data_IF_085420294532
#
_entry.id   IF_085420294532
#
_cell.length_a   1.000
_cell.length_b   1.000
_cell.length_c   1.000
_cell.angle_alpha   90.00
_cell.angle_beta   90.00
_cell.angle_gamma   90.00
#
_symmetry.space_group_name_H-M   'P 1'
#
loop_
_entity.id
_entity.type
_entity.pdbx_description
1 polymer ?
#
# COMPACT_ATOMS: atom_id res chain seq x y z
N UNK A 1 18.63 -14.14 67.04
CA UNK A 1 18.58 -13.80 65.52
C UNK A 1 17.89 -14.78 64.95
N UNK A 2 16.62 -13.55 64.36
CA UNK A 2 15.60 -14.49 63.23
C UNK A 2 16.32 -14.33 61.86
N UNK A 3 16.32 -15.54 61.43
CA UNK A 3 16.68 -15.04 59.58
C UNK A 3 15.67 -14.80 59.06
N UNK A 4 15.14 -13.38 58.61
CA UNK A 4 13.95 -13.22 57.54
C UNK A 4 14.54 -13.89 55.80
N UNK A 5 13.09 -14.52 56.06
CA UNK A 5 13.24 -15.19 54.60
C UNK A 5 13.40 -14.28 53.20
N UNK A 6 14.31 -14.88 52.31
CA UNK A 6 14.73 -14.21 51.19
C UNK A 6 13.49 -14.77 50.21
N UNK A 7 12.54 -14.11 49.85
CA UNK A 7 11.30 -13.83 49.03
C UNK A 7 11.99 -14.22 47.72
N UNK A 8 11.75 -15.06 47.07
CA UNK A 8 12.20 -15.32 45.78
C UNK A 8 11.11 -14.66 45.01
N UNK A 9 12.30 -13.96 43.61
CA UNK A 9 11.88 -13.02 42.63
C UNK A 9 11.02 -13.74 41.44
N UNK A 10 9.64 -13.48 41.15
CA UNK A 10 9.36 -14.06 40.56
C UNK A 10 9.58 -14.30 39.28
N UNK A 11 9.74 -15.54 39.13
CA UNK A 11 10.34 -15.83 37.35
C UNK A 11 9.60 -15.07 36.62
N UNK A 12 9.92 -13.81 36.06
CA UNK A 12 8.86 -13.41 34.70
C UNK A 12 8.81 -14.64 33.33
N UNK A 13 7.86 -15.83 33.46
CA UNK A 13 7.36 -16.69 32.08
C UNK A 13 7.96 -15.56 30.85
N UNK A 14 8.94 -15.61 30.23
CA UNK A 14 8.69 -14.49 28.56
C UNK A 14 8.14 -15.51 28.07
N UNK A 15 6.95 -14.96 27.81
CA UNK A 15 6.16 -15.89 26.92
C UNK A 15 7.07 -15.48 25.31
N UNK A 16 7.62 -16.34 24.60
CA UNK A 16 8.08 -16.23 23.39
C UNK A 16 6.53 -15.56 22.33
N UNK A 17 6.60 -14.57 22.27
CA UNK A 17 5.80 -14.27 21.29
C UNK A 17 6.21 -15.07 19.61
N UNK A 18 4.81 -15.15 19.17
CA UNK A 18 4.68 -16.01 17.95
C UNK A 18 5.51 -15.64 16.89
N UNK A 19 6.09 -16.33 15.79
CA UNK A 19 6.79 -15.79 14.93
C UNK A 19 6.63 -15.46 13.72
N UNK A 20 4.77 -15.75 13.36
CA UNK A 20 3.89 -15.07 12.34
C UNK A 20 2.75 -14.15 13.20
N UNK A 21 2.25 -13.18 13.08
CA UNK A 21 1.14 -12.55 13.76
C UNK A 21 0.40 -12.18 12.24
N UNK A 22 -0.82 -11.57 12.42
CA UNK A 22 -1.93 -11.27 11.60
C UNK A 22 -1.42 -9.56 11.70
N UNK A 23 -0.94 -9.12 10.04
CA UNK A 23 -0.87 -7.24 10.46
C UNK A 23 -2.25 -6.89 10.45
N UNK A 24 -3.31 -7.24 10.47
CA UNK A 24 -4.67 -6.79 10.35
C UNK A 24 -4.62 -5.92 11.99
N UNK A 25 -3.87 -6.53 13.18
CA UNK A 25 -3.94 -6.43 14.34
C UNK A 25 -3.19 -4.81 14.35
N UNK A 26 -1.76 -4.78 13.89
CA UNK A 26 -1.04 -3.66 14.18
C UNK A 26 -1.47 -2.84 13.25
N UNK A 27 -2.55 -3.02 12.13
CA UNK A 27 -3.20 -2.15 11.49
C UNK A 27 -4.08 -1.00 11.91
N UNK A 28 -4.56 -2.04 12.80
CA UNK A 28 -6.08 -1.70 13.78
C UNK A 28 -5.65 -1.06 14.98
N UNK A 29 -4.83 -1.25 15.70
CA UNK A 29 -3.81 -0.53 16.58
C UNK A 29 -3.11 1.03 16.02
N UNK A 30 -2.47 1.02 14.82
CA UNK A 30 -2.14 1.73 14.52
C UNK A 30 -2.81 3.44 14.08
N UNK A 31 -3.87 2.48 13.54
CA UNK A 31 -5.22 3.44 12.98
C UNK A 31 -5.67 4.10 14.68
N UNK A 32 -6.47 3.53 15.84
CA UNK A 32 -6.43 4.07 16.73
C UNK A 32 -5.35 5.29 17.60
N UNK A 33 -4.22 4.76 17.37
CA UNK A 33 -2.98 5.83 18.20
C UNK A 33 -3.20 7.23 17.19
N UNK A 34 -3.36 6.96 16.12
CA UNK A 34 -3.60 8.56 15.00
C UNK A 34 -4.77 9.20 15.04
N UNK A 35 -5.86 8.45 15.41
CA UNK A 35 -7.31 8.88 15.49
C UNK A 35 -7.81 9.98 17.15
N UNK A 36 -6.99 9.41 17.79
CA UNK A 36 -6.91 10.30 19.27
C UNK A 36 -7.05 11.89 19.08
N UNK A 37 -7.47 12.40 17.91
CA UNK A 37 -8.13 13.59 17.69
C UNK A 37 -9.51 13.50 18.14
N UNK A 38 -10.34 14.26 18.72
CA UNK A 38 -11.70 14.27 19.27
C UNK A 38 -12.13 14.46 17.90
N UNK A 39 -13.21 13.24 17.81
CA UNK A 39 -14.41 13.66 16.08
C UNK A 39 -13.84 12.52 15.36
N UNK A 40 -12.79 12.11 15.18
CA UNK A 40 -12.30 11.26 14.24
C UNK A 40 -12.10 9.83 14.70
N UNK A 41 -12.81 8.84 14.23
CA UNK A 41 -12.80 7.28 14.62
C UNK A 41 -13.03 6.47 13.44
N UNK A 42 -12.17 5.46 12.89
CA UNK A 42 -12.44 4.47 11.87
C UNK A 42 -12.72 3.52 12.56
N UNK A 43 -14.00 3.22 12.51
CA UNK A 43 -14.62 2.21 12.89
C UNK A 43 -14.90 0.70 12.47
N UNK A 44 -13.38 0.81 12.29
CA UNK A 44 -13.52 -0.76 11.26
C UNK A 44 -12.92 -1.84 12.39
N UNK A 45 -13.72 -2.79 12.45
CA UNK A 45 -13.77 -3.85 12.77
C UNK A 45 -12.60 -5.10 11.96
N UNK A 46 -12.47 -4.98 10.74
CA UNK A 46 -12.07 -6.04 10.19
C UNK A 46 -11.08 -4.91 8.98
N UNK A 47 -10.36 -5.18 8.22
CA UNK A 47 -9.22 -4.44 7.66
C UNK A 47 -9.35 -5.17 5.92
N UNK A 48 -8.97 -6.83 6.09
CA UNK A 48 -9.08 -7.75 5.26
C UNK A 48 -10.43 -8.31 4.99
N UNK A 49 -10.99 -8.38 4.18
CA UNK A 49 -11.91 -9.35 3.54
C UNK A 49 -11.00 -11.23 3.77
N UNK A 50 -11.59 -11.45 4.73
CA UNK A 50 -11.78 -13.07 4.94
C UNK A 50 -12.20 -14.23 3.66
N UNK A 51 -11.22 -14.54 2.83
CA UNK A 51 -12.12 -15.85 2.27
C UNK A 51 -12.57 -17.14 3.10
N UNK A 52 -12.57 -18.61 2.39
CA UNK A 52 -13.00 -19.54 2.90
C UNK A 52 -12.40 -19.69 4.06
N UNK A 53 -12.45 -20.50 5.16
CA UNK A 53 -11.79 -21.16 6.42
C UNK A 53 -10.00 -21.62 5.86
N UNK A 54 -9.68 -21.56 4.74
CA UNK A 54 -8.03 -21.67 4.42
C UNK A 54 -7.44 -20.26 3.64
N UNK A 55 -8.26 -19.11 3.51
CA UNK A 55 -7.34 -18.33 2.84
C UNK A 55 -6.60 -17.65 3.35
N UNK A 56 -5.27 -17.39 3.03
CA UNK A 56 -4.49 -16.73 3.94
C UNK A 56 -4.71 -15.10 4.12
N UNK A 57 -4.67 -15.11 5.10
CA UNK A 57 -4.57 -13.09 5.50
C UNK A 57 -2.75 -12.89 5.60
N UNK A 58 -2.62 -11.44 5.55
CA UNK A 58 -1.54 -10.69 5.28
C UNK A 58 -1.02 -10.48 6.60
N UNK A 59 -0.40 -11.71 6.84
CA UNK A 59 0.85 -12.18 7.91
C UNK A 59 2.29 -11.42 7.77
N UNK A 60 2.81 -10.90 8.88
CA UNK A 60 4.31 -10.43 9.30
C UNK A 60 5.15 -11.58 9.97
N UNK A 61 6.07 -12.01 9.63
CA UNK A 61 7.04 -12.61 9.89
C UNK A 61 8.26 -11.61 10.51
N UNK A 62 8.62 -13.03 11.43
CA UNK A 62 10.15 -11.95 12.25
C UNK A 62 11.68 -12.30 11.54
N UNK A 63 11.68 -13.19 10.79
CA UNK A 63 13.16 -13.92 9.59
C UNK A 63 13.05 -13.44 8.49
N UNK A 64 12.18 -11.95 8.19
CA UNK A 64 12.04 -11.15 6.99
C UNK A 64 11.62 -9.98 7.23
N UNK A 65 11.76 -9.24 5.82
CA UNK A 65 11.37 -7.67 5.41
C UNK A 65 9.45 -7.84 5.33
N UNK A 66 9.09 -7.15 6.08
CA UNK A 66 7.46 -7.33 5.48
C UNK A 66 6.96 -6.28 4.90
N UNK A 67 6.96 -5.97 3.55
CA UNK A 67 6.99 -4.81 3.14
C UNK A 67 5.05 -4.81 2.42
N UNK A 68 4.75 -4.00 2.31
CA UNK A 68 3.17 -3.43 1.88
C UNK A 68 3.44 -2.31 1.29
N UNK A 69 2.93 -2.57 0.11
CA UNK A 69 2.69 -1.43 -1.30
C UNK A 69 1.98 -0.48 -0.44
N UNK A 70 2.35 0.65 -0.91
CA UNK A 70 2.04 1.96 -0.89
C UNK A 70 0.99 2.27 -1.95
N UNK A 71 -0.01 2.83 -2.74
CA UNK A 71 -0.36 2.95 -3.83
C UNK A 71 -1.43 4.09 -3.37
N UNK A 72 -0.57 5.22 -3.27
CA UNK A 72 -0.79 6.43 -4.01
C UNK A 72 -1.59 6.97 -5.15
N UNK A 73 -2.97 7.88 -4.50
CA UNK A 73 -3.24 8.33 -6.25
C UNK A 73 -4.38 9.45 -6.28
N UNK A 74 -4.78 9.70 -7.09
CA UNK A 74 -6.12 11.20 -7.12
C UNK A 74 -7.40 9.97 -7.53
N UNK A 75 -7.21 8.97 -8.24
CA UNK A 75 -8.30 8.25 -8.21
C UNK A 75 -9.24 8.69 -8.66
N UNK A 76 -9.78 9.88 -9.64
CA UNK A 76 -11.12 10.42 -9.75
C UNK A 76 -11.32 10.33 -11.32
N UNK A 77 -11.93 9.36 -11.20
CA UNK A 77 -12.36 8.42 -10.67
C UNK A 77 -11.25 7.10 -10.72
N UNK A 78 -10.99 6.10 -9.92
CA UNK A 78 -10.18 5.10 -9.95
C UNK A 78 -10.94 4.07 -11.02
N UNK A 79 -9.87 3.57 -11.97
CA UNK A 79 -10.29 3.10 -12.98
C UNK A 79 -9.51 1.42 -13.49
N UNK A 80 -9.69 0.89 -14.20
CA UNK A 80 -9.06 -0.32 -14.84
C UNK A 80 -7.48 -0.58 -14.51
N UNK A 81 -7.23 0.35 -15.12
CA UNK A 81 -5.50 0.51 -15.33
C UNK A 81 -4.95 0.74 -13.54
N UNK A 82 -5.46 1.79 -12.93
CA UNK A 82 -5.42 1.59 -11.44
C UNK A 82 -5.11 0.40 -10.91
N UNK A 83 -6.17 -0.80 -11.29
CA UNK A 83 -6.17 -2.10 -10.76
C UNK A 83 -5.16 -2.90 -11.03
N UNK A 84 -5.31 -2.70 -12.23
CA UNK A 84 -4.21 -3.83 -13.03
C UNK A 84 -2.82 -3.03 -12.35
N UNK A 85 -2.81 -2.11 -12.19
CA UNK A 85 -1.22 -1.72 -11.71
C UNK A 85 -1.02 -2.14 -10.41
N UNK A 86 -2.22 -2.48 -9.10
CA UNK A 86 -1.57 -2.69 -8.31
C UNK A 86 -1.74 -4.18 -8.06
N UNK A 87 -2.79 -5.02 -9.17
CA UNK A 87 -2.69 -6.39 -9.00
C UNK A 87 -1.48 -6.77 -9.65
N UNK A 88 -1.05 -6.77 -10.57
CA UNK A 88 0.58 -6.72 -11.27
C UNK A 88 1.47 -6.25 -10.07
N UNK A 89 1.70 -5.37 -9.23
CA UNK A 89 2.25 -4.56 -8.55
C UNK A 89 2.23 -6.03 -7.45
N UNK A 90 1.28 -6.35 -6.72
CA UNK A 90 0.98 -7.49 -6.05
C UNK A 90 1.79 -8.35 -6.07
N UNK A 91 1.38 -9.38 -7.45
CA UNK A 91 1.09 -10.80 -7.42
C UNK A 91 2.93 -10.82 -8.33
N UNK A 92 3.25 -9.84 -8.98
CA UNK A 92 4.98 -9.83 -9.73
C UNK A 92 6.32 -9.43 -8.45
N UNK A 93 5.44 -9.13 -7.36
CA UNK A 93 6.34 -9.29 -6.54
C UNK A 93 6.83 -10.18 -5.29
N UNK A 94 8.00 -10.50 -4.69
CA UNK A 94 8.12 -11.46 -4.01
C UNK A 94 7.58 -11.82 -3.09
N UNK A 95 7.73 -12.86 -1.69
CA UNK A 95 6.91 -13.17 -1.09
C UNK A 95 7.14 -12.69 0.43
N UNK A 96 8.22 -11.10 0.24
CA UNK A 96 8.45 -10.38 1.39
C UNK A 96 7.12 -9.06 1.39
N UNK A 97 6.59 -9.32 -0.06
CA UNK A 97 5.38 -8.49 0.20
C UNK A 97 3.94 -8.83 0.12
N UNK A 98 3.44 -8.78 0.91
CA UNK A 98 2.28 -9.20 1.98
C UNK A 98 1.06 -8.60 1.71
N UNK A 99 1.13 -7.36 1.97
CA UNK A 99 -0.45 -6.58 1.70
C UNK A 99 -0.14 -5.60 0.55
N UNK A 100 -1.18 -4.42 0.33
CA UNK A 100 -1.52 -3.21 0.03
C UNK A 100 -2.31 -2.28 0.67
N UNK A 101 -1.79 -0.91 0.88
CA UNK A 101 -2.74 0.30 1.38
C UNK A 101 -2.70 1.09 -0.22
N UNK A 102 -3.86 1.50 0.38
CA UNK A 102 -4.30 2.37 -1.20
C UNK A 102 -4.72 3.73 -0.85
N UNK A 103 -4.10 5.00 -0.80
CA UNK A 103 -4.54 5.94 -0.05
C UNK A 103 -5.17 7.06 -1.57
N UNK A 104 -6.29 7.15 -1.56
CA UNK A 104 -6.86 8.73 -2.20
C UNK A 104 -6.42 9.94 -1.79
N UNK A 105 -5.34 10.85 -2.69
CA UNK A 105 -4.78 11.78 -1.92
C UNK A 105 -5.56 12.90 -1.93
N UNK A 106 -5.68 13.63 -1.16
CA UNK A 106 -5.93 15.17 -1.37
C UNK A 106 -5.03 15.89 -1.36
N UNK A 107 -4.18 16.41 -2.16
CA UNK A 107 -3.34 17.09 -2.13
C UNK A 107 -3.53 19.29 -1.91
N UNK A 108 -4.83 19.00 -1.51
CA UNK A 108 -5.10 20.52 -1.25
C UNK A 108 -6.72 20.53 -0.88
N UNK A 109 -7.59 21.67 -0.40
CA UNK A 109 -8.74 21.70 0.34
C UNK A 109 -9.51 21.16 -1.14
N UNK A 110 -10.48 20.30 -0.75
CA UNK A 110 -11.65 19.59 -1.64
C UNK A 110 -11.91 20.69 -3.01
N UNK A 111 -11.90 22.13 -2.66
CA UNK A 111 -11.75 23.48 -3.46
C UNK A 111 -10.64 23.79 -4.07
N UNK A 112 -9.45 22.88 -4.42
CA UNK A 112 -8.35 23.40 -5.09
C UNK A 112 -7.64 22.30 -6.12
N UNK A 113 -8.31 20.73 -5.52
CA UNK A 113 -8.08 20.06 -6.76
C UNK A 113 -9.26 20.29 -8.17
N UNK A 114 -10.16 21.21 -7.80
CA UNK A 114 -10.51 22.50 -8.67
C UNK A 114 -9.79 22.45 -9.75
N UNK A 115 -8.96 22.89 -9.82
CA UNK A 115 -8.08 23.83 -10.68
C UNK A 115 -6.91 22.89 -11.28
N UNK A 116 -6.74 21.92 -11.78
CA UNK A 116 -5.62 21.28 -13.00
C UNK A 116 -6.71 21.47 -14.17
N UNK A 117 -6.38 22.25 -14.67
CA UNK A 117 -7.24 22.88 -15.88
C UNK A 117 -7.38 22.04 -17.01
N UNK A 118 -8.58 21.31 -16.94
CA UNK A 118 -9.23 20.97 -18.17
C UNK A 118 -10.03 22.22 -18.69
N UNK A 119 -9.34 23.60 -19.20
CA UNK A 119 -9.89 24.96 -19.68
C UNK A 119 -10.82 24.37 -20.61
N UNK A 120 -11.10 23.04 -20.82
CA UNK A 120 -12.17 22.72 -22.21
C UNK A 120 -13.36 21.77 -21.49
N UNK A 121 -14.41 22.65 -21.49
CA UNK A 121 -15.62 22.04 -21.47
C UNK A 121 -16.38 21.85 -19.64
N UNK A 122 -17.39 22.44 -19.69
CA UNK A 122 -17.86 22.23 -18.15
C UNK A 122 -18.66 21.41 -17.37
N UNK A 123 -18.29 21.16 -16.24
CA UNK A 123 -18.83 20.01 -15.10
C UNK A 123 -17.20 19.37 -15.32
N UNK A 124 -16.21 19.02 -15.03
CA UNK A 124 -15.48 18.11 -14.36
C UNK A 124 -16.37 17.57 -13.60
N UNK A 125 -16.07 16.09 -13.84
CA UNK A 125 -16.32 14.77 -12.38
C UNK A 125 -15.56 15.56 -11.51
N UNK A 126 -15.99 15.67 -10.07
CA UNK A 126 -15.47 15.95 -9.13
C UNK A 126 -15.79 14.95 -8.11
N UNK A 127 -15.30 13.68 -7.98
CA UNK A 127 -15.44 12.85 -6.88
C UNK A 127 -14.97 13.49 -5.44
N UNK A 128 -15.60 13.60 -4.21
CA UNK A 128 -15.05 13.49 -3.24
C UNK A 128 -14.12 12.29 -2.53
N UNK A 129 -13.54 12.85 -1.62
CA UNK A 129 -12.54 11.55 -0.83
C UNK A 129 -13.40 10.57 -0.57
N UNK A 130 -14.65 10.32 -0.13
CA UNK A 130 -15.78 9.39 0.08
C UNK A 130 -15.64 8.49 -0.81
N UNK A 131 -16.20 9.50 -1.82
CA UNK A 131 -16.43 8.75 -3.09
C UNK A 131 -15.66 7.87 -4.63
N UNK A 132 -14.86 8.21 -3.88
CA UNK A 132 -12.89 8.04 -4.27
C UNK A 132 -12.75 6.71 -3.22
N UNK A 133 -12.89 6.60 -2.02
CA UNK A 133 -12.46 5.47 -1.31
C UNK A 133 -14.15 4.32 -1.27
N UNK A 134 -15.37 5.17 -2.07
CA UNK A 134 -16.24 4.12 -2.24
C UNK A 134 -16.02 2.93 -3.54
N UNK A 135 -15.48 3.98 -4.58
CA UNK A 135 -15.33 2.91 -5.89
C UNK A 135 -13.90 2.20 -5.79
N UNK A 136 -13.15 1.85 -4.76
CA UNK A 136 -12.20 1.04 -4.46
C UNK A 136 -12.51 -0.05 -3.92
N UNK A 137 -14.21 -0.37 -3.63
CA UNK A 137 -14.72 -1.40 -2.89
C UNK A 137 -14.37 -2.86 -3.95
N UNK A 138 -13.39 -3.24 -3.81
CA UNK A 138 -13.20 -4.30 -4.76
C UNK A 138 -12.70 -5.49 -4.24
N UNK A 139 -13.85 -7.12 -4.05
CA UNK A 139 -14.39 -7.93 -3.97
C UNK A 139 -12.75 -8.87 -3.91
N UNK A 140 -11.66 -8.57 -4.93
CA UNK A 140 -10.35 -9.44 -5.21
C UNK A 140 -9.50 -8.27 -4.54
N UNK A 141 -9.40 -7.41 -4.32
CA UNK A 141 -8.32 -6.35 -3.77
C UNK A 141 -8.05 -6.35 -2.39
N UNK A 142 -9.98 -6.88 -2.00
CA UNK A 142 -10.09 -6.11 -0.29
C UNK A 142 -9.52 -8.00 0.45
N UNK A 143 -9.09 -8.71 -0.06
CA UNK A 143 -8.07 -9.95 0.78
C UNK A 143 -6.74 -9.32 0.86
N UNK A 144 -6.02 -8.90 -0.18
CA UNK A 144 -4.51 -8.60 0.48
C UNK A 144 -4.44 -7.20 0.79
N UNK A 145 -5.34 -6.05 0.22
CA UNK A 145 -5.55 -4.33 -0.09
C UNK A 145 -6.58 -3.77 1.05
N UNK A 146 -6.10 -3.11 2.06
CA UNK A 146 -7.21 -1.94 2.01
C UNK A 146 -7.40 -0.70 1.75
N UNK A 147 -8.08 0.43 1.23
CA UNK A 147 -8.10 1.97 1.71
C UNK A 147 -8.23 2.43 3.07
N UNK A 148 -6.96 3.42 2.85
CA UNK A 148 -6.81 4.14 4.02
C UNK A 148 -7.69 5.26 4.01
N UNK A 149 -8.66 5.44 5.64
CA UNK A 149 -9.45 6.80 5.44
C UNK A 149 -8.91 7.67 5.82
N UNK A 150 -8.07 8.18 5.80
CA UNK A 150 -7.74 9.42 6.10
C UNK A 150 -7.04 10.09 4.87
N UNK A 151 -6.72 11.37 5.16
CA UNK A 151 -5.68 11.91 4.49
C UNK A 151 -4.27 11.46 3.66
N UNK A 152 -3.70 12.26 3.27
CA UNK A 152 -1.85 11.75 2.62
C UNK A 152 -1.14 12.41 3.89
N UNK A 153 -1.36 13.19 4.43
CA UNK A 153 -0.50 13.66 5.84
C UNK A 153 -0.96 12.39 7.11
N UNK A 154 -1.73 12.62 7.37
CA UNK A 154 -2.40 10.95 7.95
C UNK A 154 -1.97 9.91 7.88
N UNK A 155 -1.37 9.53 6.50
CA UNK A 155 -1.06 8.22 5.95
C UNK A 155 0.74 8.02 6.03
N UNK A 156 0.88 9.38 6.35
CA UNK A 156 2.28 9.22 6.53
C UNK A 156 2.79 9.29 8.20
N UNK A 157 2.08 9.71 9.08
CA UNK A 157 2.08 9.40 10.57
C UNK A 157 1.34 8.06 10.65
N UNK A 158 0.56 6.94 10.21
CA UNK A 158 -0.16 5.76 10.37
C UNK A 158 1.41 4.92 10.09
N UNK A 159 2.29 5.50 8.58
CA UNK A 159 3.32 4.48 8.07
C UNK A 159 4.09 4.54 9.28
N UNK A 160 4.39 5.59 9.98
CA UNK A 160 5.46 5.80 10.72
C UNK A 160 4.98 5.08 12.13
N UNK A 161 3.68 5.03 12.71
CA UNK A 161 3.45 4.46 13.64
C UNK A 161 3.05 3.36 13.58
N UNK A 162 2.89 2.32 12.76
CA UNK A 162 2.79 1.20 12.16
C UNK A 162 4.33 0.36 12.21
N UNK A 163 5.29 1.06 11.66
CA UNK A 163 6.74 0.64 12.05
C UNK A 163 7.22 0.60 12.96
N UNK A 164 7.07 1.66 13.93
CA UNK A 164 7.11 1.79 15.37
C UNK A 164 6.68 0.75 15.88
N UNK A 165 5.29 0.13 16.11
CA UNK A 165 4.86 -1.32 16.74
C UNK A 165 4.98 -2.00 16.27
N UNK A 166 5.45 -2.46 15.03
CA UNK A 166 5.94 -3.68 14.54
C UNK A 166 7.12 -3.94 14.87
N UNK A 167 7.88 -3.03 14.59
CA UNK A 167 9.50 -2.91 15.07
C UNK A 167 9.67 -3.54 16.61
N UNK A 168 8.70 -2.83 17.06
CA UNK A 168 9.28 -3.32 18.84
C UNK A 168 9.11 -4.56 19.29
N UNK A 169 7.96 -5.58 18.20
CA UNK A 169 7.66 -6.45 18.42
C UNK A 169 8.46 -7.76 17.66
N UNK A 170 9.98 -7.06 17.16
CA UNK A 170 10.51 -7.60 16.35
C UNK A 170 10.31 -8.37 14.58
N UNK A 171 9.14 -7.27 14.09
CA UNK A 171 8.55 -7.69 12.93
C UNK A 171 9.09 -6.18 12.40
N UNK A 172 10.27 -6.75 10.49
CA UNK A 172 10.66 -5.41 10.05
C UNK A 172 9.72 -5.10 9.28
N UNK A 173 8.75 -3.71 9.02
CA UNK A 173 7.42 -3.47 7.81
C UNK A 173 8.16 -2.20 7.15
N UNK A 174 7.78 -2.23 6.28
CA UNK A 174 8.91 -1.38 4.60
C UNK A 174 7.03 -1.11 4.15
N UNK A 175 7.27 0.24 3.40
CA UNK A 175 6.71 0.52 2.71
C UNK A 175 6.86 0.94 1.19
N UNK A 176 6.71 0.24 0.11
CA UNK A 176 7.00 0.82 -1.21
C UNK A 176 5.88 1.16 -2.04
N UNK A 177 6.14 2.54 -2.23
CA UNK A 177 5.60 3.20 -2.91
C UNK A 177 5.46 2.86 -4.78
N UNK A 178 3.71 2.47 -5.26
CA UNK A 178 4.09 1.87 -6.66
C UNK A 178 3.26 3.02 -7.28
N UNK A 179 3.79 2.80 -8.33
CA UNK A 179 3.32 3.98 -9.49
C UNK A 179 3.74 3.31 -10.68
N UNK A 180 2.57 4.11 -11.63
CA UNK A 180 3.50 3.90 -12.96
C UNK A 180 4.39 4.24 -13.84
N UNK A 181 4.69 3.84 -14.41
CA UNK A 181 6.11 3.85 -15.65
C UNK A 181 6.47 5.53 -15.55
N UNK A 182 5.26 6.14 -15.82
CA UNK A 182 5.11 8.01 -15.74
C UNK A 182 5.40 8.78 -15.13
N UNK A 183 5.88 7.59 -13.67
CA UNK A 183 6.64 8.34 -12.65
C UNK A 183 7.87 8.05 -12.77
N UNK A 184 8.83 7.36 -13.28
CA UNK A 184 10.39 7.00 -13.52
C UNK A 184 10.46 7.26 -14.84
N UNK A 185 11.07 7.98 -15.08
CA UNK A 185 11.89 8.97 -15.99
C UNK A 185 13.72 8.70 -16.14
N UNK A 186 14.21 9.03 -16.91
CA UNK A 186 15.92 8.53 -16.78
C UNK A 186 16.28 9.97 -16.59
N UNK A 187 15.59 10.81 -16.19
CA UNK A 187 16.18 12.11 -15.56
C UNK A 187 16.09 12.30 -14.13
N UNK A 188 14.95 11.85 -13.80
CA UNK A 188 14.49 11.22 -12.53
C UNK A 188 13.34 10.70 -12.22
N UNK A 189 12.85 9.71 -10.82
CA UNK A 189 11.97 9.65 -10.17
C UNK A 189 11.01 10.42 -9.31
N UNK A 190 10.11 10.03 -8.94
CA UNK A 190 9.35 11.09 -7.51
C UNK A 190 8.81 9.87 -7.03
N UNK A 191 9.15 8.41 -6.88
CA UNK A 191 8.35 7.64 -6.58
C UNK A 191 8.69 7.27 -5.22
N UNK A 192 9.98 7.53 -5.26
CA UNK A 192 10.73 7.55 -3.72
C UNK A 192 10.63 8.48 -2.75
N UNK A 193 9.54 9.00 -3.10
CA UNK A 193 9.11 10.48 -1.82
C UNK A 193 7.93 9.85 -0.91
N UNK A 194 7.58 8.59 -1.55
CA UNK A 194 6.54 8.17 -0.81
C UNK A 194 6.74 7.00 -0.27
N UNK A 195 6.07 6.65 0.76
CA UNK A 195 6.02 5.24 1.32
C UNK A 195 7.10 5.34 2.40
N UNK A 196 8.40 4.27 2.38
CA UNK A 196 9.38 4.36 3.07
C UNK A 196 11.21 4.68 2.05
N UNK A 197 10.72 5.15 1.27
CA UNK A 197 11.40 5.48 -0.06
C UNK A 197 12.19 4.71 -0.79
N UNK A 198 11.28 2.99 -0.97
CA UNK A 198 11.30 2.17 -1.68
C UNK A 198 10.27 2.37 -2.96
N UNK A 199 10.37 2.18 -4.72
CA UNK A 199 9.46 2.18 -5.15
C UNK A 199 9.26 1.20 -5.84
N UNK A 200 8.19 0.90 -6.65
CA UNK A 200 7.93 -0.69 -7.45
C UNK A 200 7.27 0.55 -8.51
N UNK A 201 7.49 0.20 -10.24
CA UNK A 201 6.79 0.58 -11.13
C UNK A 201 6.69 -0.65 -11.97
N UNK A 202 5.85 -0.24 -12.99
CA UNK A 202 5.52 -1.19 -14.01
C UNK A 202 4.96 -0.38 -15.56
N UNK A 203 5.51 -1.17 -16.30
CA UNK A 203 4.37 -0.69 -17.73
C UNK A 203 3.24 -1.59 -18.14
N UNK A 204 2.59 -2.09 -17.11
CA UNK A 204 1.49 -2.97 -17.64
C UNK A 204 0.12 -1.61 -18.13
N UNK A 205 0.11 -0.36 -17.59
CA UNK A 205 -0.48 0.55 -17.80
C UNK A 205 -0.14 1.74 -19.03
N UNK A 206 1.11 1.84 -18.80
CA UNK A 206 1.69 2.73 -20.38
C UNK A 206 3.05 2.13 -19.96
N UNK A 207 3.98 2.32 -21.50
CA UNK A 207 5.16 2.16 -22.23
C UNK A 207 6.13 3.34 -21.06
N UNK A 208 7.26 2.54 -20.75
CA UNK A 208 8.43 2.38 -19.74
C UNK A 208 9.23 3.39 -20.55
N UNK A 209 9.56 5.02 -20.78
CA UNK A 209 10.48 5.93 -21.17
C UNK A 209 11.53 5.00 -21.13
N UNK A 210 11.92 4.30 -20.22
CA UNK A 210 13.67 3.78 -20.03
C UNK A 210 13.59 2.10 -20.16
N UNK A 211 12.67 2.25 -21.17
CA UNK A 211 12.59 0.81 -22.06
C UNK A 211 12.81 1.06 -23.47
N UNK A 212 14.20 0.61 -23.88
CA UNK A 212 14.38 1.20 -25.09
C UNK A 212 13.56 -0.47 -26.43
N UNK A 213 13.44 -1.47 -25.53
CA UNK A 213 12.48 -2.54 -25.95
C UNK A 213 11.84 -3.28 -25.30
N UNK A 214 10.77 -4.42 -25.22
CA UNK A 214 10.28 -4.82 -24.02
C UNK A 214 11.34 -6.12 -23.30
N UNK A 215 12.44 -6.25 -24.47
CA UNK A 215 13.56 -7.15 -24.03
C UNK A 215 15.10 -6.69 -23.47
N UNK A 216 14.90 -5.44 -23.80
CA UNK A 216 15.85 -4.58 -23.34
C UNK A 216 16.28 -4.84 -21.87
N UNK A 217 17.55 -4.78 -21.17
CA UNK A 217 17.49 -3.71 -20.48
C UNK A 217 17.69 -2.92 -20.00
N UNK A 218 16.68 -2.11 -18.79
CA UNK A 218 16.07 -1.11 -18.97
C UNK A 218 17.73 0.61 -18.84
N UNK A 219 17.54 1.19 -19.26
CA UNK A 219 18.19 2.32 -19.16
C UNK A 219 18.34 3.56 -17.97
N UNK A 220 19.14 3.26 -17.53
CA UNK A 220 20.04 3.93 -15.96
C UNK A 220 18.90 5.00 -15.82
N UNK A 221 18.67 4.95 -15.11
CA UNK A 221 17.78 6.10 -13.92
C UNK A 221 19.03 7.06 -13.31
N UNK A 222 18.88 8.63 -13.51
CA UNK A 222 19.64 9.43 -12.67
C UNK A 222 19.69 8.80 -11.54
N UNK A 223 20.44 9.50 -10.48
CA UNK A 223 20.28 8.71 -9.25
C UNK A 223 20.03 7.66 -8.78
N UNK A 224 20.87 6.72 -9.55
CA UNK A 224 20.59 5.23 -9.68
C UNK A 224 21.73 4.86 -9.95
N UNK A 225 22.17 3.27 -9.55
CA UNK A 225 22.97 2.73 -10.00
C UNK A 225 22.34 1.65 -11.39
N UNK A 226 23.02 0.61 -11.92
CA UNK A 226 22.94 -0.08 -12.53
C UNK A 226 21.69 -1.61 -12.02
N UNK A 227 20.88 -1.36 -13.50
CA UNK A 227 19.81 -2.33 -13.38
C UNK A 227 20.32 -3.76 -13.16
N UNK A 228 19.72 -4.56 -12.22
CA UNK A 228 20.17 -5.86 -12.05
C UNK A 228 18.88 -6.52 -12.07
N UNK A 229 19.01 -7.94 -13.18
CA UNK A 229 18.12 -8.53 -13.45
C UNK A 229 17.44 -9.82 -12.03
N UNK A 230 16.46 -9.46 -11.73
CA UNK A 230 16.12 -10.74 -10.47
C UNK A 230 14.84 -11.38 -10.96
N UNK A 231 15.43 -12.81 -10.25
CA UNK A 231 14.36 -13.96 -10.68
C UNK A 231 13.80 -13.81 -9.32
N UNK A 232 12.30 -13.35 -10.30
CA UNK A 232 11.39 -14.34 -8.77
C UNK A 232 11.34 -15.16 -7.95
N UNK A 233 11.49 -15.38 -7.01
CA UNK A 233 11.90 -16.54 -5.88
C UNK A 233 11.15 -17.36 -6.25
N UNK A 234 11.39 -18.70 -6.78
CA UNK A 234 10.25 -20.17 -7.02
C UNK A 234 10.16 -19.36 -8.64
N UNK A 235 10.67 -19.75 -9.64
CA UNK A 235 11.03 -20.02 -11.15
C UNK A 235 11.15 -21.36 -11.24
N UNK A 236 9.97 -22.38 -10.83
CA UNK A 236 9.99 -23.49 -11.37
C UNK A 236 9.77 -23.32 -12.88
N UNK A 237 10.30 -24.61 -14.06
CA UNK A 237 9.87 -24.43 -15.03
C UNK A 237 8.47 -24.64 -15.59
N UNK A 238 7.80 -23.80 -17.01
CA UNK A 238 6.63 -24.44 -17.09
C UNK A 238 6.54 -25.53 -17.54
N UNK A 239 5.29 -26.61 -17.25
CA UNK A 239 4.95 -27.92 -17.53
C UNK A 239 4.36 -27.73 -18.62
N UNK A 240 4.36 -28.69 -19.88
CA UNK A 240 4.11 -28.69 -21.12
C UNK A 240 2.24 -28.46 -21.49
N UNK A 241 1.61 -28.54 -20.04
CA UNK A 241 0.36 -28.59 -20.41
C UNK A 241 -0.04 -27.09 -19.61
N UNK A 242 0.56 -26.19 -19.86
CA UNK A 242 0.05 -25.08 -19.96
C UNK A 242 -0.27 -23.96 -18.96
N UNK A 243 -0.43 -25.11 -17.35
CA UNK A 243 -1.35 -24.64 -16.53
C UNK A 243 -0.19 -24.25 -15.18
N UNK A 244 0.26 -22.98 -15.39
CA UNK A 244 1.20 -22.57 -14.15
C UNK A 244 0.76 -22.88 -13.12
N UNK A 245 0.32 -24.08 -12.45
CA UNK A 245 0.53 -24.14 -10.87
C UNK A 245 1.43 -23.55 -9.93
N UNK A 246 2.91 -23.77 -10.88
CA UNK A 246 4.33 -23.59 -10.07
C UNK A 246 4.59 -22.38 -9.84
N UNK A 247 4.33 -21.34 -11.12
CA UNK A 247 4.66 -20.27 -11.08
C UNK A 247 4.16 -19.00 -9.57
N UNK A 248 5.21 -18.23 -9.39
CA UNK A 248 5.37 -17.27 -8.00
C UNK A 248 3.39 -16.93 -8.16
N UNK A 249 3.43 -16.08 -9.35
CA UNK A 249 2.02 -15.19 -9.49
C UNK A 249 0.48 -16.24 -8.73
N UNK A 250 0.80 -17.34 -9.78
CA UNK A 250 -0.30 -18.37 -9.50
C UNK A 250 -0.31 -18.74 -8.14
N UNK A 251 1.03 -19.58 -7.24
CA UNK A 251 0.81 -19.51 -6.16
C UNK A 251 0.49 -18.32 -5.10
N UNK A 252 0.60 -17.25 -5.33
CA UNK A 252 0.35 -15.72 -4.36
C UNK A 252 -1.29 -15.48 -5.02
N UNK A 253 -1.64 -15.90 -5.67
CA UNK A 253 -3.39 -16.07 -6.03
C UNK A 253 -4.14 -17.19 -5.24
N UNK A 254 -3.33 -18.15 -5.53
CA UNK A 254 -4.12 -19.22 -5.14
C UNK A 254 -4.06 -19.43 -3.35
N UNK A 255 -3.30 -18.95 -2.88
CA UNK A 255 -3.07 -18.34 -1.28
C UNK A 255 -4.12 -17.69 -1.00
N UNK A 256 -4.05 -16.52 -1.95
CA UNK A 256 -5.30 -15.63 -1.47
C UNK A 256 -7.04 -16.27 -1.76
N UNK A 257 -7.00 -16.84 -2.61
CA UNK A 257 -8.23 -17.29 -3.17
C UNK A 257 -8.05 -19.30 -3.53
N UNK A 258 -7.87 -19.66 -2.70
CA UNK A 258 -8.65 -21.30 -2.66
C UNK A 258 -9.55 -21.23 -2.96
N UNK A 259 -10.58 -20.71 -2.50
CA UNK A 259 -11.97 -20.80 -3.05
C UNK A 259 -12.13 -20.69 -4.94
N UNK A 260 -11.11 -20.32 -5.43
CA UNK A 260 -11.02 -20.17 -6.89
C UNK A 260 -9.78 -21.70 -7.38
N UNK A 261 -9.41 -21.74 -6.17
CA UNK A 261 -8.22 -22.42 -6.67
C UNK A 261 -8.15 -24.23 -6.71
N UNK A 262 -9.59 -24.40 -7.39
CA UNK A 262 -9.82 -26.11 -7.50
C UNK A 262 -9.44 -26.80 -8.78
N UNK A 263 -9.44 -27.52 -9.21
CA UNK A 263 -8.65 -28.69 -9.95
C UNK A 263 -9.84 -28.60 -11.35
N UNK A 264 -11.03 -27.66 -11.16
CA UNK A 264 -11.45 -27.10 -12.65
C UNK A 264 -11.28 -25.71 -13.09
N UNK A 265 -10.28 -25.13 -12.61
CA UNK A 265 -9.84 -23.86 -12.73
C UNK A 265 -9.24 -23.61 -14.24
N UNK A 266 -8.83 -24.75 -15.11
CA UNK A 266 -8.62 -24.83 -16.11
C UNK A 266 -10.26 -24.29 -17.34
N UNK A 267 -11.64 -24.77 -16.72
CA UNK A 267 -12.45 -23.89 -17.20
C UNK A 267 -13.15 -23.03 -16.80
N UNK A 268 -12.79 -22.58 -15.38
CA UNK A 268 -13.09 -21.81 -14.59
C UNK A 268 -13.03 -20.49 -15.00
N UNK A 269 -11.83 -20.14 -15.16
CA UNK A 269 -11.17 -18.94 -15.82
C UNK A 269 -12.52 -17.66 -16.13
N UNK A 270 -13.37 -17.92 -16.38
CA UNK A 270 -14.60 -17.08 -16.98
C UNK A 270 -15.07 -16.47 -15.57
N UNK A 271 -14.97 -17.22 -14.51
CA UNK A 271 -15.90 -16.49 -12.96
C UNK A 271 -14.65 -15.38 -12.82
N UNK A 272 -13.68 -15.51 -13.02
CA UNK A 272 -12.66 -14.46 -12.72
C UNK A 272 -13.13 -13.69 -14.42
N UNK A 273 -14.01 -12.61 -14.23
CA UNK A 273 -14.28 -11.38 -14.76
C UNK A 273 -12.98 -10.62 -15.05
N UNK A 274 -13.24 -11.18 -16.04
CA UNK A 274 -11.60 -10.04 -17.26
C UNK A 274 -10.23 -9.73 -16.90
N UNK A 275 -10.34 -8.92 -15.25
CA UNK A 275 -8.94 -8.25 -14.96
C UNK A 275 -8.06 -9.03 -14.38
N UNK A 276 -8.02 -10.07 -13.42
CA UNK A 276 -7.34 -11.20 -13.13
C UNK A 276 -6.70 -11.82 -13.88
N UNK A 277 -7.70 -13.11 -14.77
CA UNK A 277 -6.90 -13.29 -15.45
C UNK A 277 -6.06 -13.04 -16.86
N UNK A 278 -6.61 -11.87 -17.09
CA UNK A 278 -5.57 -10.51 -17.60
C UNK A 278 -4.19 -9.98 -17.59
N UNK A 279 -4.39 -9.92 -16.28
CA UNK A 279 -2.84 -9.31 -15.19
C UNK A 279 -1.91 -11.18 -15.32
N UNK A 280 -2.92 -11.73 -14.65
CA UNK A 280 -2.21 -13.34 -14.61
C UNK A 280 -1.46 -13.80 -15.94
N UNK A 281 -2.17 -13.49 -17.17
CA UNK A 281 -1.23 -14.30 -18.33
C UNK A 281 -0.43 -13.32 -18.77
N UNK A 282 -0.65 -11.43 -18.10
CA UNK A 282 1.10 -10.88 -18.13
C UNK A 282 2.07 -11.18 -17.31
N UNK A 283 1.56 -11.80 -15.98
CA UNK A 283 2.73 -11.99 -15.39
C UNK A 283 2.96 -13.63 -16.39
N UNK A 284 2.55 -14.12 -16.64
CA UNK A 284 3.06 -15.19 -17.41
C UNK A 284 4.10 -14.96 -18.34
N UNK A 285 3.76 -13.91 -19.34
CA UNK A 285 4.26 -13.69 -20.81
C UNK A 285 5.28 -12.96 -20.06
N UNK A 286 5.52 -12.30 -19.09
CA UNK A 286 6.85 -11.51 -18.39
C UNK A 286 7.67 -12.47 -17.70
N UNK A 287 7.32 -13.76 -17.58
CA UNK A 287 8.05 -14.96 -17.10
C UNK A 287 9.24 -14.81 -16.18
N UNK A 288 9.81 -14.23 -15.27
CA UNK A 288 10.78 -14.54 -14.52
C UNK A 288 11.65 -13.04 -14.57
N UNK A 289 11.10 -11.91 -15.24
CA UNK A 289 12.19 -10.87 -15.67
C UNK A 289 11.30 -9.40 -14.25
N UNK A 290 12.26 -9.58 -13.34
CA UNK A 290 11.85 -8.34 -12.74
C UNK A 290 13.10 -7.76 -12.62
N UNK A 291 13.17 -5.98 -12.75
CA UNK A 291 14.58 -5.26 -12.65
C UNK A 291 14.76 -4.76 -11.66
N UNK A 292 15.77 -4.42 -10.65
CA UNK A 292 15.77 -3.56 -9.70
C UNK A 292 17.13 -2.72 -9.72
N UNK A 293 17.53 -1.43 -9.59
CA UNK A 293 18.49 -1.00 -8.99
C UNK A 293 18.64 0.03 -7.73
N UNK A 294 19.45 0.45 -7.37
CA UNK A 294 19.56 1.11 -5.83
C UNK A 294 19.89 2.41 -6.35
N UNK A 295 19.56 3.24 -4.62
CA UNK A 295 19.76 4.64 -5.14
C UNK A 295 21.20 4.95 -4.98
N UNK A 296 21.96 5.74 -5.47
CA UNK A 296 23.48 6.06 -5.19
C UNK A 296 23.72 6.34 -3.99
N UNK A 297 22.89 7.28 -3.44
CA UNK A 297 22.83 8.40 -2.13
C UNK A 297 22.30 7.33 -1.18
N UNK A 298 21.59 6.04 -1.02
CA UNK A 298 21.40 5.42 -0.09
C UNK A 298 20.87 3.75 -0.86
N UNK A 299 21.89 2.93 -0.14
CA UNK A 299 21.79 1.66 -0.87
C UNK A 299 20.68 0.75 -0.26
N UNK A 300 20.03 1.21 0.80
CA UNK A 300 18.82 0.60 1.14
C UNK A 300 17.64 0.92 0.66
N UNK A 301 17.60 2.04 -0.01
CA UNK A 301 16.80 2.31 -1.40
C UNK A 301 16.46 1.55 -2.14
N UNK A 302 15.80 0.87 -2.98
CA UNK A 302 15.41 0.68 -4.41
C UNK A 302 14.22 0.78 -5.25
N UNK A 303 14.29 1.02 -6.48
CA UNK A 303 13.62 1.00 -7.57
C UNK A 303 12.98 -0.47 -8.47
N UNK A 304 12.25 -1.20 -8.13
CA UNK A 304 12.03 -2.48 -8.16
C UNK A 304 10.90 -1.87 -9.64
N UNK A 305 11.49 -2.63 -11.07
CA UNK A 305 10.79 -3.02 -12.16
C UNK A 305 9.96 -4.06 -12.42
N UNK A 306 9.00 -3.86 -12.82
CA UNK A 306 7.62 -5.06 -13.03
C UNK A 306 7.69 -5.28 -14.53
N UNK A 307 8.07 -5.65 -15.69
CA UNK A 307 7.39 -5.69 -17.25
C UNK A 307 6.56 -6.58 -16.88
N UNK A 308 5.56 -6.15 -17.78
CA UNK A 308 3.91 -6.59 -18.04
C UNK A 308 4.21 -7.69 -18.73
N UNK A 309 5.22 -7.69 -19.72
CA UNK A 309 4.94 -8.59 -20.77
C UNK A 309 3.96 -7.81 -22.49
N UNK A 310 3.58 -6.85 -22.28
CA UNK A 310 2.84 -6.42 -22.89
C UNK A 310 3.60 -5.71 -23.90
N UNK A 311 3.54 -6.49 -25.75
CA UNK A 311 4.17 -5.96 -26.51
C UNK A 311 3.71 -4.34 -26.96
N UNK A 312 4.08 -3.87 -26.89
CA UNK A 312 3.57 -2.27 -27.56
C UNK A 312 4.39 -2.20 -28.69
N UNK A 313 3.92 -1.14 -29.74
CA UNK A 313 2.44 -0.54 -29.89
C UNK A 313 1.27 -1.14 -30.15
N UNK A 314 1.39 -2.51 -30.63
CA UNK A 314 0.30 -3.32 -30.56
C UNK A 314 -1.26 -3.40 -29.39
N UNK A 315 -1.02 -3.28 -28.26
CA UNK A 315 -2.04 -3.13 -27.38
C UNK A 315 -2.42 -1.71 -27.31
N UNK A 316 -3.73 -1.68 -28.07
CA UNK A 316 -4.14 -0.58 -28.00
C UNK A 316 -5.06 0.01 -26.65
N UNK A 317 -4.69 -0.89 -25.87
CA UNK A 317 -5.45 -0.42 -24.75
C UNK A 317 -4.40 0.63 -23.71
N UNK A 318 -3.62 1.41 -24.73
CA UNK A 318 -2.99 2.63 -24.00
C UNK A 318 -3.68 3.68 -23.73
N UNK A 319 -5.12 3.54 -24.40
CA UNK A 319 -5.70 4.76 -23.99
C UNK A 319 -7.62 4.44 -23.94
N UNK A 320 -7.64 3.68 -23.95
CA UNK A 320 -9.22 3.15 -23.59
C UNK A 320 -9.42 3.08 -22.60
N UNK A 321 -8.58 3.62 -20.81
CA UNK A 321 -8.96 3.32 -20.02
C UNK A 321 -8.28 4.42 -18.50
N UNK A 322 -7.98 5.45 -19.23
CA UNK A 322 -7.99 6.59 -18.59
C UNK A 322 -9.19 7.21 -17.40
N UNK A 323 -8.45 8.71 -16.61
CA UNK A 323 -10.00 9.01 -15.65
C UNK A 323 -10.23 9.62 -17.19
N UNK A 324 -9.82 10.01 -17.91
CA UNK A 324 -10.16 11.48 -18.46
C UNK A 324 -11.06 11.04 -19.98
N UNK A 325 -10.37 9.30 -20.28
CA UNK A 325 -11.62 8.87 -20.99
C UNK A 325 -13.09 8.45 -20.71
N UNK A 326 -12.85 8.22 -19.01
CA UNK A 326 -13.99 7.88 -18.59
C UNK A 326 -15.00 9.28 -18.16
N UNK A 327 -14.46 10.13 -18.39
CA UNK A 327 -15.19 11.48 -18.24
C UNK A 327 -15.54 11.94 -19.77
N UNK A 328 -15.21 11.84 -20.70
CA UNK A 328 -15.52 11.82 -22.34
C UNK A 328 -16.46 11.09 -22.20
N UNK A 329 -16.49 9.91 -21.98
CA UNK A 329 -18.12 8.93 -21.98
C UNK A 329 -18.92 9.13 -21.36
N UNK A 330 -18.52 9.71 -19.91
CA UNK A 330 -19.50 10.65 -18.69
C UNK A 330 -20.11 11.61 -19.80
N UNK A 331 -19.65 12.58 -20.39
CA UNK A 331 -19.86 13.12 -21.14
C UNK A 331 -20.71 13.33 -22.76
N UNK A 332 -20.34 12.62 -23.31
CA UNK A 332 -20.85 12.46 -24.50
C UNK A 332 -21.71 11.21 -24.69
N UNK A 333 -22.68 10.26 -23.60
CA UNK A 333 -22.45 9.33 -23.98
C UNK A 333 -24.07 9.47 -23.26
N UNK A 334 -25.06 8.66 -24.23
CA UNK A 334 -26.74 8.68 -23.34
C UNK A 334 -26.49 7.70 -22.05
N UNK A 335 -27.67 8.35 -21.05
CA UNK A 335 -27.30 7.59 -19.84
C UNK A 335 -27.72 5.95 -19.94
N UNK A 336 -28.34 5.77 -20.61
CA UNK A 336 -28.79 3.89 -21.10
C UNK A 336 -27.71 3.12 -21.59
N UNK A 337 -26.58 3.95 -22.07
CA UNK A 337 -25.20 3.52 -22.74
C UNK A 337 -24.59 3.53 -21.71
N UNK A 338 -24.42 3.70 -20.93
CA UNK A 338 -22.89 3.81 -19.45
C UNK A 338 -22.95 3.17 -19.14
N UNK A 339 -23.59 2.14 -18.32
CA UNK A 339 -23.35 0.76 -17.72
C UNK A 339 -22.34 0.12 -18.54
N UNK A 340 -22.91 0.28 -19.86
CA UNK A 340 -22.05 -0.83 -21.01
C UNK A 340 -20.64 -0.45 -21.40
N UNK A 341 -20.88 0.74 -21.69
CA UNK A 341 -19.57 1.54 -21.91
C UNK A 341 -18.19 1.58 -20.60
N UNK A 342 -18.73 1.57 -19.21
CA UNK A 342 -18.16 1.85 -18.48
C UNK A 342 -17.38 0.48 -17.77
N UNK A 343 -17.96 -0.66 -18.18
CA UNK A 343 -17.92 -1.53 -17.61
C UNK A 343 -16.44 -2.66 -17.55
N UNK A 344 -15.89 -2.11 -18.89
CA UNK A 344 -14.50 -2.28 -18.38
C UNK A 344 -13.57 -1.42 -18.37
N UNK A 345 -13.87 -0.44 -17.72
CA UNK A 345 -13.46 0.91 -17.60
C UNK A 345 -13.40 1.11 -16.03
N UNK A 346 -14.38 1.19 -15.53
CA UNK A 346 -14.09 1.44 -13.96
C UNK A 346 -14.65 0.06 -13.26
N UNK A 347 -13.78 -0.05 -11.82
CA UNK A 347 -14.35 -1.35 -11.28
C UNK A 347 -15.50 -1.50 -10.42
N UNK A 348 -16.20 -0.55 -10.53
CA UNK A 348 -17.69 -0.21 -10.30
C UNK A 348 -18.69 0.70 -10.83
N UNK A 349 -18.83 0.23 -12.53
CA UNK A 349 -19.34 1.49 -13.20
C UNK A 349 -21.06 1.74 -12.98
N UNK A 350 -21.74 0.96 -11.91
CA UNK A 350 -23.01 1.44 -11.60
C UNK A 350 -23.14 1.97 -10.56
N UNK A 351 -22.09 1.74 -9.40
CA UNK A 351 -21.45 3.01 -7.94
C UNK A 351 -21.62 4.01 -8.68
N UNK A 352 -20.41 4.06 -9.70
CA UNK A 352 -20.04 5.83 -10.24
C UNK A 352 -21.51 6.50 -10.76
N UNK A 353 -22.17 5.53 -11.48
CA UNK A 353 -23.20 6.43 -11.99
C UNK A 353 -24.26 6.70 -10.93
N UNK A 354 -24.33 6.10 -9.78
CA UNK A 354 -25.44 6.01 -8.79
C UNK A 354 -24.72 7.47 -7.80
N UNK A 355 -23.28 7.47 -7.82
CA UNK A 355 -22.77 8.90 -6.82
C UNK A 355 -23.11 10.26 -8.09
N UNK A 356 -22.96 9.75 -9.40
CA UNK A 356 -23.06 10.70 -9.78
C UNK A 356 -24.59 11.34 -10.45
N UNK A 357 -25.57 10.67 -9.47
CA UNK A 357 -27.04 10.74 -9.66
C UNK A 357 -27.84 10.43 -11.10
N UNK A 358 -27.25 9.07 -11.57
CA UNK A 358 -27.48 9.11 -12.72
C UNK A 358 -28.17 7.79 -13.13
N UNK A 359 -27.81 6.52 -12.03
CA UNK A 359 -29.10 5.60 -11.91
C UNK A 359 -29.10 5.36 -10.17
N UNK A 360 -30.72 5.77 -10.55
CA UNK A 360 -31.56 5.84 -8.64
C UNK A 360 -30.98 4.33 -8.13
N UNK A 361 -31.28 3.61 -8.35
CA UNK A 361 -31.06 2.26 -8.45
C UNK A 361 -29.22 1.28 -8.36
N UNK A 362 -28.83 1.57 -7.37
CA UNK A 362 -27.57 0.57 -6.70
C UNK A 362 -28.42 -0.80 -5.85
N UNK A 363 -28.20 -1.83 -6.34
CA UNK A 363 -29.23 -3.04 -5.18
C UNK A 363 -27.86 -3.34 -4.20
N UNK A 364 -26.77 -2.39 -4.17
CA UNK A 364 -26.12 -3.24 -2.95
C UNK A 364 -26.18 -1.35 -2.04
N UNK A 365 -27.42 -0.22 -2.61
CA UNK A 365 -27.91 1.01 -1.85
C UNK A 365 -28.95 0.73 -1.12
N UNK A 366 -29.27 -0.71 -0.43
CA UNK A 366 -29.86 -1.24 0.81
C UNK A 366 -28.93 0.26 1.52
N UNK A 367 -29.67 1.13 2.44
CA UNK A 367 -29.25 1.24 3.44
C UNK A 367 -28.10 -0.29 3.93
N UNK A 368 -26.33 0.58 3.81
CA UNK A 368 -25.91 0.26 4.29
C UNK A 368 -25.99 1.32 5.81
N UNK A 369 -26.69 0.86 6.61
CA UNK A 369 -26.83 0.69 8.48
C UNK A 369 -25.08 1.26 8.03
N UNK A 370 -25.29 2.29 8.54
CA UNK A 370 -23.62 2.89 8.77
C UNK A 370 -23.25 2.16 9.98
N UNK A 371 -22.77 0.65 9.44
CA UNK A 371 -22.74 0.14 10.31
C UNK A 371 -21.22 0.00 10.36
N UNK A 372 -20.14 1.17 9.67
CA UNK A 372 -18.95 1.59 9.78
C UNK A 372 -19.11 3.49 10.40
N UNK A 373 -19.80 3.92 10.53
CA UNK A 373 -19.77 5.24 11.21
C UNK A 373 -21.05 5.51 12.24
N UNK A 374 -21.72 4.58 13.42
CA UNK A 374 -22.49 5.59 13.97
C UNK A 374 -22.51 6.79 13.83
N UNK A 375 -23.98 7.35 14.16
CA UNK A 375 -24.15 8.97 14.47
C UNK A 375 -23.91 9.55 15.47
N UNK A 376 -23.28 10.11 15.13
CA UNK A 376 -22.32 10.60 16.87
C UNK A 376 -23.45 11.46 17.73
N UNK A 377 -24.25 10.80 18.16
CA UNK A 377 -25.02 11.26 19.41
C UNK A 377 -24.85 10.90 20.44
N UNK A 378 -24.43 9.50 20.94
CA UNK A 378 -24.44 8.95 22.43
C UNK A 378 -22.75 8.30 22.56
N UNK A 379 -22.44 9.60 23.43
CA UNK A 379 -20.58 9.95 24.09
C UNK A 379 -20.60 9.43 25.38
N UNK A 380 -21.90 8.93 25.99
CA UNK A 380 -21.93 8.55 27.44
C UNK A 380 -21.30 7.06 27.83
N UNK A 381 -21.64 5.86 26.64
CA UNK A 381 -21.61 4.61 26.89
C UNK A 381 -20.02 3.61 26.46
N UNK A 382 -19.09 4.90 26.20
CA UNK A 382 -17.86 3.78 25.53
C UNK A 382 -16.64 3.53 26.83
N UNK A 383 -16.53 3.88 27.97
CA UNK A 383 -15.95 3.43 28.78
C UNK A 383 -15.73 2.10 28.50
N UNK A 384 -16.10 1.09 28.40
CA UNK A 384 -16.00 -0.23 28.14
C UNK A 384 -15.19 -0.92 27.03
N UNK A 385 -14.84 -0.18 25.98
CA UNK A 385 -13.78 -0.72 24.66
C UNK A 385 -12.37 -0.50 24.62
N UNK A 386 -11.95 0.90 26.20
CA UNK A 386 -10.33 0.92 26.40
C UNK A 386 -10.15 -0.32 27.31
N UNK A 387 -11.33 -0.63 27.75
CA UNK A 387 -10.80 -1.79 28.72
C UNK A 387 -10.78 -3.09 28.21
N UNK A 388 -11.62 -3.61 27.26
CA UNK A 388 -11.75 -4.00 25.50
C UNK A 388 -10.83 -4.74 24.88
N UNK A 389 -9.60 -3.61 24.71
CA UNK A 389 -8.52 -3.78 23.81
C UNK A 389 -7.29 -3.69 24.76
N UNK A 390 -7.39 -3.13 26.43
CA UNK A 390 -6.17 -3.31 27.29
C UNK A 390 -6.21 -4.86 27.67
N UNK A 391 -7.51 -5.69 27.69
CA UNK A 391 -7.84 -7.05 27.99
C UNK A 391 -7.21 -8.14 27.30
N UNK A 392 -6.00 -7.95 25.82
CA UNK A 392 -5.18 -8.35 26.09
C UNK A 392 -4.01 -8.47 26.59
N UNK A 393 -3.85 -9.36 27.20
CA UNK A 393 -3.11 -9.26 28.77
C UNK A 393 -1.79 -8.38 28.80
N UNK A 394 -1.53 -7.56 29.36
CA UNK A 394 -0.71 -6.33 29.22
C UNK A 394 0.44 -7.07 29.83
N UNK A 395 1.52 -7.83 28.93
CA UNK A 395 2.87 -7.74 29.36
C UNK A 395 3.32 -6.91 30.43
N UNK A 396 3.87 -7.45 31.56
CA UNK A 396 3.83 -6.71 32.53
C UNK A 396 5.18 -6.25 32.87
N UNK A 397 5.21 -5.02 32.10
CA UNK A 397 6.92 -4.09 32.19
C UNK A 397 6.84 -3.02 33.16
N UNK A 398 7.48 -3.96 34.74
CA UNK A 398 7.63 -2.77 35.48
C UNK A 398 9.16 -2.32 35.00
N UNK A 399 8.67 -0.63 35.28
CA UNK A 399 10.30 0.06 35.28
C UNK A 399 10.74 0.38 36.10
N UNK A 400 11.68 -0.41 36.51
CA UNK A 400 12.77 -0.29 37.61
C UNK A 400 13.17 0.90 37.03
N UNK A 401 13.94 1.66 38.35
CA UNK A 401 14.64 2.97 37.59
C UNK A 401 16.07 2.23 37.81
N UNK A 402 16.83 2.81 36.96
CA UNK A 402 18.38 1.84 37.05
C UNK A 402 19.60 3.17 37.28
N UNK A 403 20.28 3.24 37.82
CA UNK A 403 20.91 3.92 38.60
C UNK A 403 22.30 4.00 37.71
N UNK A 404 22.83 4.94 37.12
CA UNK A 404 23.79 5.79 36.80
C UNK A 404 24.65 5.42 36.92
N UNK A 405 25.34 4.06 36.28
CA UNK A 405 26.97 3.72 36.06
C UNK A 405 27.64 3.64 34.75
N UNK A 406 28.57 4.48 34.46
CA UNK A 406 29.15 4.70 33.33
C UNK A 406 30.54 3.98 33.58
N UNK A 407 30.77 3.45 31.92
CA UNK A 407 32.37 3.08 31.55
C UNK A 407 32.36 3.67 30.57
N UNK A 408 33.51 4.38 29.83
CA UNK A 408 33.57 4.68 28.65
C UNK A 408 34.72 3.26 27.74
N UNK A 409 34.19 3.40 26.51
CA UNK A 409 34.93 2.80 25.65
C UNK A 409 34.89 3.53 24.26
N UNK A 410 35.86 3.52 23.69
CA UNK A 410 35.86 4.63 22.08
C UNK A 410 35.58 3.45 20.89
N UNK A 411 34.78 3.70 20.32
CA UNK A 411 34.71 3.24 18.85
C UNK A 411 34.91 4.11 17.49
N UNK A 412 36.22 3.96 16.44
CA UNK A 412 36.24 5.40 16.18
C UNK A 412 35.59 5.06 14.58
N UNK A 413 34.38 5.53 14.58
CA UNK A 413 33.48 6.29 13.45
C UNK A 413 32.15 6.82 13.74
N UNK A 414 32.42 7.98 14.29
CA UNK A 414 31.19 9.17 14.48
C UNK A 414 31.91 10.39 14.63
N UNK A 415 32.35 10.96 14.20
CA UNK A 415 33.10 12.71 13.71
C UNK A 415 32.47 13.20 12.99
N UNK A 416 31.71 13.75 13.45
CA UNK A 416 30.90 15.56 12.65
C UNK A 416 29.41 15.49 12.80
N UNK A 417 29.76 16.12 14.34
CA UNK A 417 28.29 16.38 14.72
C UNK A 417 28.32 17.55 15.99
N UNK A 418 28.50 18.79 15.95
CA UNK A 418 28.23 20.03 16.77
C UNK A 418 27.13 19.29 17.76
N UNK A 419 27.86 19.77 18.75
CA UNK A 419 27.01 19.38 20.31
C UNK A 419 26.28 20.47 20.30
N UNK A 420 24.48 19.89 20.16
CA UNK A 420 23.71 20.91 21.14
C UNK A 420 23.53 20.24 21.92
N UNK A 421 23.79 20.76 23.25
CA UNK A 421 23.23 20.07 24.69
C UNK A 421 21.90 20.52 24.58
N UNK A 422 20.49 19.31 24.55
CA UNK A 422 19.25 19.88 24.22
C UNK A 422 18.32 18.80 25.93
N UNK A 423 18.34 19.85 26.61
CA UNK A 423 17.51 19.56 27.80
C UNK A 423 15.91 18.53 27.06
N UNK A 424 15.40 17.15 28.00
CA UNK A 424 14.82 16.73 28.17
C UNK A 424 13.40 18.00 27.28
N UNK A 425 12.85 17.56 26.15
CA UNK A 425 11.90 18.00 25.90
C UNK A 425 11.13 17.77 24.28
N UNK A 426 10.27 16.47 24.05
CA UNK A 426 9.22 16.46 22.70
C UNK A 426 10.36 15.82 21.88
N UNK A 427 10.03 14.31 21.37
CA UNK A 427 10.32 12.94 20.85
C UNK A 427 9.94 13.85 19.21
N UNK A 428 8.50 14.54 19.43
CA UNK A 428 7.94 14.86 17.87
C UNK A 428 8.82 16.25 17.37
N UNK A 429 9.65 16.72 18.49
CA UNK A 429 10.34 17.89 17.50
C UNK A 429 11.98 17.84 16.71
N UNK A 430 12.78 16.03 17.33
CA UNK A 430 13.51 15.83 16.42
C UNK A 430 12.88 15.25 15.50
N UNK A 431 11.73 14.42 15.24
CA UNK A 431 11.92 13.83 13.71
C UNK A 431 11.23 15.22 12.91
N UNK A 432 10.37 16.28 13.65
CA UNK A 432 10.62 17.61 12.13
C UNK A 432 11.77 18.23 11.61
N UNK A 433 12.83 17.97 12.70
CA UNK A 433 13.92 18.52 12.52
C UNK A 433 14.68 17.31 11.41
N UNK A 434 14.44 16.32 11.26
CA UNK A 434 15.32 15.41 10.55
C UNK A 434 14.45 15.55 9.00
N UNK A 435 13.29 15.99 8.70
CA UNK A 435 12.32 15.81 7.86
C UNK A 435 12.92 17.45 7.12
N UNK A 436 12.78 18.06 7.85
CA UNK A 436 13.07 19.43 7.37
C UNK A 436 15.03 19.87 6.84
N UNK A 437 15.16 18.81 7.28
CA UNK A 437 17.53 18.66 6.68
C UNK A 437 17.32 18.57 5.31
N UNK A 438 16.67 17.34 5.39
CA UNK A 438 16.70 16.64 4.34
C UNK A 438 15.72 17.34 3.12
N UNK A 439 14.71 18.20 2.98
CA UNK A 439 14.47 19.29 2.26
C UNK A 439 15.37 19.89 2.05
N UNK A 440 16.07 20.67 2.90
CA UNK A 440 16.90 21.93 2.87
C UNK A 440 17.95 21.27 2.22
N UNK A 441 18.75 20.02 1.96
CA UNK A 441 19.70 19.42 1.51
C UNK A 441 19.58 19.19 0.06
N UNK A 442 18.37 18.72 -0.41
CA UNK A 442 17.74 18.22 -1.60
C UNK A 442 18.01 19.81 -2.38
N UNK A 443 17.47 20.48 -1.84
CA UNK A 443 16.88 22.37 -2.65
C UNK A 443 18.58 23.18 -3.09
N UNK A 444 18.89 23.13 -2.52
CA UNK A 444 20.41 24.16 -2.39
C UNK A 444 21.12 24.37 -3.86
N UNK A 445 20.82 23.38 -4.66
CA UNK A 445 21.57 23.07 -5.70
C UNK A 445 21.07 23.44 -7.36
N UNK A 446 20.43 24.61 -7.23
CA UNK A 446 19.47 25.02 -8.58
C UNK A 446 19.69 26.78 -8.45
N UNK A 447 20.74 27.31 -8.18
CA UNK A 447 20.87 28.73 -8.47
C UNK A 447 21.18 28.59 -10.18
N UNK A 448 21.18 29.68 -10.88
CA UNK A 448 21.14 30.12 -12.46
C UNK A 448 22.25 29.88 -13.14
N UNK A 449 22.44 29.10 -14.00
CA UNK A 449 23.89 29.65 -14.77
C UNK A 449 23.03 29.26 -16.53
#
# INVERSE_FOLDING_TARGET
MSAVPVLAEPTQLVTKLPDEVALEQYILKAEVDIIDRPGKQYARKKVFVRGPTNASIPLLRRDRVNRIIFFAGKFNPPHRGHRELLLNGYLSTDGKTIAAMIVPVIRTSESEIIQTPNRLQGKSLKLTHKERTCLWKDDLLRRFSWVFPGNHSESEAFIARLCAITLKDGFKVEFAALGGSDHVRVENTTLHLWGTGNAITSDITRPAEFLVSNDSQPLRIEGHGAWRKILPLGTVKPTPDGVCGICWPCRKLAAMFPDFYHDKWKDDLDLFQGDARNVLQYCHSAQGIAWICHQLYCSDRFLLFLPSGRLYPTDDRRCSRSSSKIRDILENTAPEELPEKLKAMVPHPRLLLHILGREDAWPFARPVEPSYIFPCEHWKDWDWRRDAILDVDPININLAEADSGGTNVQDPCVNNSLGLIVRRGDPDALLREMVREDWRKGNSGLGPK
#
